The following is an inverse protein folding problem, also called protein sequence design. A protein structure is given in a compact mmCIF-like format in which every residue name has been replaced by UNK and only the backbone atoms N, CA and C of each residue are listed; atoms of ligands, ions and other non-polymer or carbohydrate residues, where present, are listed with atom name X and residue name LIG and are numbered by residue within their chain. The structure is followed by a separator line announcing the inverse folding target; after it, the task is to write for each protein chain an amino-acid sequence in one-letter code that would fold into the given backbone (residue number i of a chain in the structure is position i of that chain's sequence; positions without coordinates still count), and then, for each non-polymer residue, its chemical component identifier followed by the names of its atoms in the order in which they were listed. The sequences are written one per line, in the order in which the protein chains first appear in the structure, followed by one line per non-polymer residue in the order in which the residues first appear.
data_IF_561678753193
#
_entry.id   IF_561678753193
#
_cell.length_a   1.000
_cell.length_b   1.000
_cell.length_c   1.000
_cell.angle_alpha   90.00
_cell.angle_beta   90.00
_cell.angle_gamma   90.00
#
_symmetry.space_group_name_H-M   'P 1'
#
loop_
_entity.id
_entity.type
_entity.pdbx_description
1 polymer ?
#
# COMPACT_ATOMS: atom_id res chain seq x y z
N UNK A 1 -3.59 -9.58 -5.72
CA UNK A 1 -3.32 -8.81 -5.63
C UNK A 1 -4.04 -7.71 -6.28
N UNK A 2 -3.87 -7.62 -7.94
CA UNK A 2 -4.39 -6.53 -8.42
C UNK A 2 -6.40 -7.24 -8.87
N UNK A 3 -7.04 -8.23 -8.64
CA UNK A 3 -8.09 -8.35 -8.60
C UNK A 3 -8.81 -7.81 -6.84
N UNK A 4 -8.02 -8.25 -5.99
CA UNK A 4 -8.70 -7.58 -4.69
C UNK A 4 -8.53 -6.17 -4.82
N UNK A 5 -7.57 -5.48 -5.37
CA UNK A 5 -7.96 -3.76 -5.62
C UNK A 5 -8.96 -3.60 -6.27
N UNK A 6 -9.28 -4.14 -7.26
CA UNK A 6 -10.94 -4.22 -7.93
C UNK A 6 -12.23 -4.17 -7.71
N UNK A 7 -12.37 -5.54 -6.40
CA UNK A 7 -12.98 -5.55 -4.98
C UNK A 7 -12.95 -4.27 -4.53
N UNK A 8 -12.22 -3.88 -4.25
CA UNK A 8 -12.09 -2.55 -2.69
C UNK A 8 -12.49 -1.56 -3.07
N UNK A 9 -12.45 -1.27 -4.54
CA UNK A 9 -12.51 0.05 -5.78
C UNK A 9 -14.21 -0.38 -5.74
N UNK A 10 -15.05 -1.15 -5.91
CA UNK A 10 -16.31 -1.37 -6.07
C UNK A 10 -17.47 -1.15 -4.67
N UNK A 11 -16.40 -1.09 -3.31
CA UNK A 11 -16.99 -0.79 -2.27
C UNK A 11 -16.81 0.55 -1.74
N UNK A 12 -16.20 1.47 -2.05
CA UNK A 12 -15.74 2.60 -2.05
C UNK A 12 -16.64 3.90 -1.80
N UNK A 13 -16.27 4.31 -0.91
CA UNK A 13 -17.81 5.53 -0.75
C UNK A 13 -17.80 6.54 -1.72
N UNK A 14 -18.70 6.66 -2.11
CA UNK A 14 -18.50 8.58 -3.48
C UNK A 14 -17.63 9.54 -3.13
N UNK A 15 -17.09 10.21 -1.52
CA UNK A 15 -16.43 10.83 -1.39
C UNK A 15 -14.74 10.27 -1.60
N UNK A 16 -15.05 9.04 -1.53
CA UNK A 16 -13.48 8.17 -1.92
C UNK A 16 -13.66 8.31 -3.45
N UNK A 17 -14.64 7.98 -4.25
CA UNK A 17 -14.22 8.04 -5.64
C UNK A 17 -13.90 9.34 -5.90
N UNK A 18 -14.35 10.51 -5.96
CA UNK A 18 -14.32 11.90 -5.94
C UNK A 18 -12.62 12.09 -5.73
N UNK A 19 -12.25 11.64 -4.63
CA UNK A 19 -10.39 11.76 -4.61
C UNK A 19 -9.92 11.00 -5.49
N UNK A 20 -9.94 9.75 -5.65
CA UNK A 20 -9.61 9.18 -6.84
C UNK A 20 -9.38 9.52 -7.98
N UNK A 21 -11.12 10.52 -8.42
CA UNK A 21 -10.45 10.93 -9.95
C UNK A 21 -10.15 12.19 -9.52
N UNK A 22 -9.11 12.80 -9.09
CA UNK A 22 -8.39 13.90 -9.36
C UNK A 22 -7.37 13.51 -10.10
N UNK A 23 -6.69 14.25 -10.75
CA UNK A 23 -5.88 14.69 -11.74
C UNK A 23 -4.62 14.62 -11.01
N UNK A 24 -3.42 13.56 -11.11
CA UNK A 24 -2.17 14.09 -10.58
C UNK A 24 -1.41 13.98 -11.96
N UNK A 25 -0.98 15.12 -12.42
CA UNK A 25 0.12 14.80 -13.75
C UNK A 25 -1.05 15.03 -14.72
N UNK A 26 -0.70 13.67 -15.58
CA UNK A 26 -1.29 13.32 -16.69
C UNK A 26 -2.30 11.84 -16.67
N UNK A 27 -2.49 11.83 -15.18
CA UNK A 27 -3.25 10.99 -14.85
C UNK A 27 -3.99 11.24 -13.27
N UNK A 28 -5.56 9.94 -13.52
CA UNK A 28 -5.80 10.43 -12.42
C UNK A 28 -5.06 9.58 -11.01
N UNK A 29 -5.51 9.73 -9.53
CA UNK A 29 -5.18 9.28 -8.77
C UNK A 29 -5.21 7.48 -8.41
N UNK A 30 -6.84 7.22 -9.46
CA UNK A 30 -6.76 5.73 -9.36
C UNK A 30 -6.14 5.45 -10.53
N UNK A 31 -5.40 5.71 -11.66
CA UNK A 31 -4.76 5.17 -12.39
C UNK A 31 -3.50 5.24 -11.37
N UNK A 32 -2.65 6.00 -11.12
CA UNK A 32 -1.34 6.02 -10.18
C UNK A 32 -1.67 4.67 -9.34
N UNK A 33 -2.60 4.71 -8.36
CA UNK A 33 -2.70 3.61 -7.36
C UNK A 33 -2.62 2.12 -8.24
N UNK A 34 -3.37 2.42 -9.37
CA UNK A 34 -3.26 1.19 -9.94
C UNK A 34 -1.93 0.39 -10.80
N UNK A 35 -0.87 1.58 -11.15
CA UNK A 35 0.33 1.24 -11.66
C UNK A 35 1.35 1.09 -10.12
N UNK A 36 1.01 1.78 -8.84
CA UNK A 36 1.79 1.58 -8.02
C UNK A 36 1.20 0.04 -7.23
N UNK A 37 0.03 -0.20 -7.26
CA UNK A 37 -0.09 -1.89 -7.12
C UNK A 37 0.74 -2.90 -8.08
N UNK A 38 0.67 -2.35 -9.00
CA UNK A 38 1.81 -3.32 -9.95
C UNK A 38 3.08 -3.45 -9.65
N UNK A 39 3.99 -2.49 -9.29
CA UNK A 39 4.71 -1.79 -8.87
C UNK A 39 5.37 -1.85 -7.24
N UNK A 40 4.11 -2.37 -6.59
CA UNK A 40 4.72 -2.28 -5.06
C UNK A 40 5.81 -3.33 -4.82
N UNK A 41 5.18 -3.94 -5.08
CA UNK A 41 6.59 -5.57 -4.51
C UNK A 41 7.52 -5.65 -5.35
N UNK A 42 7.68 -5.20 -6.80
CA UNK A 42 8.88 -5.79 -7.92
C UNK A 42 10.49 -5.84 -7.50
N UNK A 43 10.58 -5.24 -6.46
CA UNK A 43 11.78 -5.58 -5.36
C UNK A 43 12.15 -6.87 -4.63
N UNK A 44 11.09 -7.90 -3.92
CA UNK A 44 11.18 -8.57 -3.35
C UNK A 44 12.45 -9.85 -3.86
N UNK A 45 12.16 -10.03 -5.22
CA UNK A 45 13.13 -10.95 -5.52
C UNK A 45 14.41 -10.82 -5.37
N UNK A 46 15.23 -9.25 -5.34
CA UNK A 46 16.41 -8.93 -5.50
C UNK A 46 16.95 -8.47 -3.86
N UNK A 47 15.77 -8.28 -3.35
CA UNK A 47 15.82 -8.26 -1.54
C UNK A 47 15.99 -9.67 -0.59
N UNK A 48 15.40 -10.87 -1.37
CA UNK A 48 14.96 -11.81 -0.43
C UNK A 48 16.51 -12.71 0.04
N UNK A 49 16.21 -12.50 1.52
CA UNK A 49 17.39 -13.03 2.55
C UNK A 49 15.75 -14.51 3.18
N UNK A 50 16.81 -15.77 2.89
CA UNK A 50 16.33 -16.52 4.15
C UNK A 50 17.37 -16.87 5.32
N UNK A 51 16.72 -16.60 6.07
CA UNK A 51 16.94 -16.90 7.38
C UNK A 51 17.80 -18.43 7.60
N UNK A 52 18.26 -18.30 8.86
CA UNK A 52 18.70 -19.62 9.55
C UNK A 52 17.54 -20.77 10.05
N UNK A 53 16.64 -20.20 10.49
CA UNK A 53 15.45 -20.45 10.58
C UNK A 53 13.96 -20.92 9.65
N UNK A 54 14.76 -20.98 8.53
CA UNK A 54 14.04 -21.17 6.93
C UNK A 54 12.90 -19.66 7.04
N UNK A 55 13.05 -19.12 7.57
CA UNK A 55 12.29 -17.88 7.43
C UNK A 55 12.61 -17.14 5.80
N UNK A 56 12.10 -16.49 4.89
CA UNK A 56 12.33 -15.98 3.79
C UNK A 56 12.13 -14.21 4.66
N UNK A 57 12.59 -13.35 4.20
CA UNK A 57 12.23 -11.63 4.52
C UNK A 57 12.83 -11.36 3.18
N UNK A 58 12.27 -9.89 3.28
CA UNK A 58 12.85 -9.20 1.61
C UNK A 58 12.75 -7.52 2.15
N UNK A 59 14.05 -7.48 3.08
CA UNK A 59 14.47 -6.62 4.10
C UNK A 59 14.78 -5.00 2.64
N UNK A 60 14.21 -3.69 3.15
CA UNK A 60 14.26 -3.09 1.90
C UNK A 60 13.82 -2.81 0.79
N UNK A 61 12.59 -3.75 0.28
CA UNK A 61 12.15 -3.75 -0.91
C UNK A 61 11.52 -3.12 -1.45
N UNK A 62 10.90 -2.42 -0.41
CA UNK A 62 10.20 -0.53 -0.56
C UNK A 62 10.59 0.04 -1.06
N UNK A 63 12.13 0.73 -0.52
CA UNK A 63 13.11 1.76 -0.82
C UNK A 63 13.76 0.92 -2.64
N UNK A 64 14.15 0.39 -2.88
CA UNK A 64 14.45 -0.59 -3.82
C UNK A 64 13.35 -0.32 -5.23
N UNK A 65 11.63 -0.98 -4.81
CA UNK A 65 10.81 -0.88 -5.94
C UNK A 65 10.52 0.37 -5.81
N UNK A 66 10.93 1.71 -4.99
CA UNK A 66 10.45 2.94 -5.44
C UNK A 66 11.50 3.67 -6.07
N UNK A 67 12.62 3.30 -6.15
CA UNK A 67 13.98 3.68 -7.16
C UNK A 67 13.56 3.30 -8.29
N UNK A 68 13.04 1.97 -8.68
CA UNK A 68 12.76 1.27 -9.96
C UNK A 68 11.84 1.40 -10.70
N UNK A 69 10.87 2.26 -10.04
CA UNK A 69 9.42 3.29 -10.80
C UNK A 69 9.98 3.54 -12.06
N UNK A 70 10.98 4.67 -12.16
CA UNK A 70 11.65 5.52 -13.05
C UNK A 70 12.06 4.30 -14.22
N UNK A 71 11.85 3.09 -14.19
CA UNK A 71 12.65 2.63 -15.32
C UNK A 71 11.07 1.57 -16.05
N UNK A 72 10.17 2.16 -15.18
CA UNK A 72 8.87 2.07 -15.85
C UNK A 72 8.02 3.36 -16.56
N UNK A 73 8.65 4.24 -16.08
CA UNK A 73 7.95 5.43 -16.98
C UNK A 73 7.44 5.92 -18.08
N UNK A 74 8.97 4.96 -19.28
CA UNK A 74 7.84 5.49 -20.50
C UNK A 74 6.84 4.06 -20.58
N UNK A 75 6.92 3.12 -19.83
CA UNK A 75 6.09 1.88 -20.33
C UNK A 75 4.64 2.17 -19.72
N UNK A 76 4.79 3.19 -18.93
CA UNK A 76 3.28 4.01 -18.32
C UNK A 76 2.79 5.17 -18.76
N UNK A 77 3.80 5.90 -19.50
CA UNK A 77 3.77 7.02 -20.46
C UNK A 77 3.68 8.28 -18.94
N UNK A 78 4.09 7.72 -17.52
CA UNK A 78 4.40 8.77 -16.55
C UNK A 78 4.41 10.11 -16.98
N UNK A 79 3.94 10.90 -17.15
CA UNK A 79 4.95 12.26 -16.11
C UNK A 79 5.58 12.11 -15.21
N UNK A 80 6.77 13.38 -14.94
CA UNK A 80 7.23 13.57 -13.50
C UNK A 80 6.49 13.79 -11.79
N UNK A 81 5.45 14.05 -12.14
CA UNK A 81 4.71 14.18 -11.40
C UNK A 81 3.67 13.01 -10.71
N UNK A 82 3.16 12.50 -11.84
CA UNK A 82 3.01 10.61 -11.94
C UNK A 82 3.84 9.69 -11.34
N UNK A 83 4.97 9.86 -11.57
CA UNK A 83 5.83 8.74 -11.45
C UNK A 83 6.82 9.36 -9.71
N UNK A 84 6.75 10.20 -9.48
CA UNK A 84 6.56 11.30 -8.24
C UNK A 84 5.81 10.24 -7.07
N UNK A 85 4.17 10.27 -7.47
CA UNK A 85 3.31 9.93 -6.46
C UNK A 85 3.51 8.05 -6.75
N UNK A 86 3.62 7.31 -7.66
CA UNK A 86 3.55 6.02 -7.75
C UNK A 86 5.07 5.55 -7.04
N UNK A 87 5.74 6.44 -7.22
CA UNK A 87 7.12 6.24 -5.95
C UNK A 87 6.96 6.76 -4.49
N UNK A 88 6.11 7.53 -4.39
CA UNK A 88 6.05 7.47 -2.54
C UNK A 88 5.02 6.26 -2.08
N UNK A 89 3.44 6.00 -2.83
CA UNK A 89 3.13 4.94 -2.67
C UNK A 89 3.75 3.58 -2.61
N UNK A 90 4.76 3.17 -3.76
CA UNK A 90 5.36 2.13 -3.57
C UNK A 90 6.68 2.05 -2.37
N UNK A 91 7.23 3.27 -2.32
CA UNK A 91 7.99 3.50 -1.13
C UNK A 91 7.27 3.46 0.75
N UNK A 92 6.10 3.69 0.22
CA UNK A 92 5.05 3.44 1.91
C UNK A 92 4.27 2.45 2.19
N UNK A 93 4.28 1.70 1.09
CA UNK A 93 2.85 0.81 0.75
C UNK A 93 2.89 -0.35 2.30
N UNK A 94 3.98 -0.85 3.05
CA UNK A 94 4.41 -1.66 3.99
C UNK A 94 4.32 -0.51 5.05
N UNK A 95 4.11 0.54 5.14
CA UNK A 95 3.80 1.31 6.69
C UNK A 95 2.72 1.31 6.97
N UNK A 96 1.84 1.25 6.44
CA UNK A 96 0.20 0.92 6.94
C UNK A 96 0.20 -0.15 7.78
N UNK A 97 0.82 -1.40 7.29
CA UNK A 97 1.10 -2.30 7.99
C UNK A 97 1.90 -2.48 9.55
N UNK A 98 2.53 -1.64 9.67
CA UNK A 98 3.03 -0.87 11.04
C UNK A 98 2.15 -0.18 12.07
N UNK A 99 1.55 0.70 11.33
CA UNK A 99 0.19 1.55 11.71
C UNK A 99 -0.68 0.98 12.76
N UNK A 100 -1.05 -0.49 11.76
CA UNK A 100 -1.92 -1.13 12.37
C UNK A 100 -1.36 -2.24 12.92
N UNK A 101 -0.47 -2.48 13.18
CA UNK A 101 0.46 -3.55 14.05
C UNK A 101 0.50 -2.77 15.48
N UNK A 102 0.96 -1.29 15.50
CA UNK A 102 1.11 -0.69 16.78
C UNK A 102 -0.20 0.21 17.03
N UNK A 103 -1.50 0.07 16.63
CA UNK A 103 -2.72 0.39 17.05
C UNK A 103 -3.47 -0.51 17.50
N UNK A 104 -2.88 -1.89 17.08
CA UNK A 104 -3.48 -2.88 17.89
C UNK A 104 -2.96 -3.55 19.01
N UNK A 105 -1.68 -3.15 19.26
CA UNK A 105 -1.33 -3.73 20.54
C UNK A 105 -1.31 -1.86 21.51
N UNK A 106 -1.74 -0.50 21.18
CA UNK A 106 -1.73 0.46 21.59
C UNK A 106 -2.86 1.02 21.65
N UNK A 107 -4.24 0.37 21.73
CA UNK A 107 -5.63 0.92 21.39
C UNK A 107 -5.89 2.15 21.72
N UNK A 108 -5.73 2.44 23.28
CA UNK A 108 -5.15 4.04 23.81
C UNK A 108 -4.97 5.38 23.12
N UNK A 109 -4.08 4.76 22.17
CA UNK A 109 -3.28 5.58 21.13
C UNK A 109 -3.54 5.92 19.39
N UNK A 110 -4.53 5.06 19.49
CA UNK A 110 -4.96 4.58 17.93
C UNK A 110 -5.20 5.82 17.32
N UNK A 111 -5.86 6.62 17.58
CA UNK A 111 -5.85 8.43 16.74
C UNK A 111 -4.95 8.73 17.05
N UNK A 112 -3.64 8.53 17.60
CA UNK A 112 -2.27 9.38 17.40
C UNK A 112 -1.86 8.63 16.43
N UNK A 113 -1.76 7.63 16.69
CA UNK A 113 -0.39 6.55 15.77
C UNK A 113 -1.53 7.24 14.09
N UNK A 114 -2.77 7.04 13.55
CA UNK A 114 -3.11 7.44 12.93
C UNK A 114 -3.03 8.86 12.04
N UNK A 115 -2.90 10.03 13.11
CA UNK A 115 -2.76 11.03 12.69
C UNK A 115 -1.17 11.19 12.16
N UNK A 116 -0.32 10.46 12.63
CA UNK A 116 1.22 10.35 12.59
C UNK A 116 1.59 9.79 11.54
N UNK A 117 0.72 8.81 10.54
CA UNK A 117 0.42 7.94 9.41
C UNK A 117 0.11 9.02 8.66
N UNK A 118 -0.80 9.87 8.68
CA UNK A 118 -1.12 10.48 7.65
C UNK A 118 -0.76 11.69 7.50
N UNK A 119 0.16 12.64 9.22
CA UNK A 119 1.30 13.76 8.40
C UNK A 119 2.16 13.13 7.80
N UNK A 120 2.73 11.87 8.03
CA UNK A 120 3.78 11.34 7.13
C UNK A 120 3.63 11.13 5.61
N UNK A 121 2.61 10.50 5.37
CA UNK A 121 2.33 10.39 3.92
C UNK A 121 1.52 11.40 3.27
N UNK A 122 1.09 12.44 4.06
CA UNK A 122 0.26 13.30 3.30
C UNK A 122 -0.88 12.85 2.71
N UNK A 123 -0.76 13.17 1.29
CA UNK A 123 -2.03 13.19 0.80
C UNK A 123 -2.12 12.00 -0.36
N UNK A 124 -0.85 10.97 -0.40
CA UNK A 124 -1.31 9.37 -0.28
C UNK A 124 -1.80 8.44 0.77
N UNK A 125 -2.38 9.38 1.56
CA UNK A 125 -2.63 8.35 2.85
C UNK A 125 -3.95 7.35 2.20
N UNK A 126 -4.99 7.87 1.21
CA UNK A 126 -6.07 7.06 1.21
C UNK A 126 -5.68 5.93 -0.10
N UNK A 127 -4.42 5.99 -0.86
CA UNK A 127 -4.22 5.53 -1.63
C UNK A 127 -3.71 4.11 -1.54
N UNK A 128 -2.97 4.36 -0.14
CA UNK A 128 -2.17 3.46 1.14
C UNK A 128 -2.93 2.59 1.63
N UNK A 129 -4.35 3.03 1.99
CA UNK A 129 -4.95 2.33 2.97
C UNK A 129 -5.97 1.22 1.76
N UNK A 130 -6.16 1.78 0.72
CA UNK A 130 -6.70 1.30 -0.20
C UNK A 130 -5.61 -0.18 -0.64
N UNK A 131 -4.71 0.20 -0.69
CA UNK A 131 -3.80 -0.86 -1.17
C UNK A 131 -3.31 -2.01 -0.26
N UNK A 132 -3.15 -1.75 1.07
CA UNK A 132 -3.19 -2.28 2.07
C UNK A 132 -4.63 -3.57 2.55
N UNK A 133 -5.08 -2.93 1.77
CA UNK A 133 -6.90 -3.53 1.69
C UNK A 133 -7.04 -5.01 1.16
N UNK A 134 -6.32 -4.65 -0.25
CA UNK A 134 -6.19 -5.23 -1.24
C UNK A 134 -4.78 -6.48 -1.36
N UNK A 135 -3.64 -5.77 -0.52
CA UNK A 135 -3.00 -6.69 -0.09
C UNK A 135 -2.79 -7.49 1.17
N UNK A 136 -3.65 -7.50 1.88
CA UNK A 136 -4.00 -8.07 3.13
C UNK A 136 -4.92 -9.37 2.81
N UNK A 137 -5.39 -8.56 1.74
CA UNK A 137 -6.90 -9.84 1.14
C UNK A 137 -6.25 -10.53 0.17
N UNK A 138 -4.97 -10.29 -0.71
CA UNK A 138 -4.20 -11.16 -1.64
C UNK A 138 -2.96 -11.99 -0.96
N UNK A 139 -2.66 -12.20 0.07
CA UNK A 139 -1.76 -13.15 0.96
C UNK A 139 -2.90 -14.13 1.91
N UNK A 140 -1.87 -15.28 2.13
CA UNK A 140 -2.49 -16.27 2.59
C UNK A 140 -2.92 -15.94 4.10
N UNK A 141 -2.76 -14.33 4.68
CA UNK A 141 -2.80 -14.54 6.13
C UNK A 141 -4.27 -14.98 6.75
N UNK A 142 -4.74 -14.91 6.34
CA UNK A 142 -6.42 -15.46 6.83
C UNK A 142 -6.35 -16.83 6.75
N UNK A 143 -5.90 -17.44 6.23
CA UNK A 143 -5.85 -19.15 6.24
C UNK A 143 -4.75 -19.28 7.31
N UNK A 144 -3.95 -18.96 7.14
CA UNK A 144 -2.76 -19.28 7.65
C UNK A 144 -2.29 -18.60 9.24
N UNK A 145 -2.96 -17.67 9.87
CA UNK A 145 -3.07 -16.89 10.87
C UNK A 145 -4.02 -15.87 11.09
N UNK A 146 -5.41 -16.77 11.20
CA UNK A 146 -7.19 -15.72 11.15
C UNK A 146 -7.11 -14.95 12.34
N UNK A 147 -5.98 -15.34 13.77
CA UNK A 147 -6.40 -14.58 15.05
C UNK A 147 -5.61 -13.27 14.51
N UNK A 148 -4.46 -13.05 13.85
CA UNK A 148 -4.06 -12.00 12.45
C UNK A 148 -4.74 -10.93 11.84
N UNK A 149 -5.45 -11.51 11.32
CA UNK A 149 -5.98 -11.38 10.06
C UNK A 149 -7.20 -10.77 10.31
N UNK A 150 -7.86 -10.98 11.47
CA UNK A 150 -9.69 -9.89 11.50
C UNK A 150 -9.26 -9.14 12.36
N UNK A 151 -8.53 -9.09 13.72
CA UNK A 151 -8.61 -7.64 13.92
C UNK A 151 -7.80 -6.79 13.18
N UNK A 152 -6.78 -6.80 12.06
CA UNK A 152 -6.64 -5.79 11.41
C UNK A 152 -7.47 -5.40 10.74
N UNK A 153 -8.49 -6.46 9.69
CA UNK A 153 -9.33 -6.20 8.78
C UNK A 153 -10.55 -5.57 9.95
N UNK A 154 -11.13 -5.68 10.79
CA UNK A 154 -11.69 -4.81 11.37
C UNK A 154 -11.50 -3.52 11.73
N UNK A 155 -10.00 -3.24 12.02
CA UNK A 155 -9.61 -1.83 11.76
C UNK A 155 -9.57 -0.82 10.82
N UNK A 156 -9.39 -1.84 9.32
CA UNK A 156 -9.56 -0.80 8.35
C UNK A 156 -10.85 -0.64 7.69
N UNK A 157 -11.93 -1.29 8.22
CA UNK A 157 -13.14 -1.30 7.92
C UNK A 157 -14.05 -0.03 8.68
N UNK A 158 -13.43 0.81 9.60
CA UNK A 158 -13.99 1.81 10.24
C UNK A 158 -13.68 2.81 9.44
#
# INVERSE_FOLDING_TARGET
MYENLEKELRNISPKVYTYLDQRIGNYTRLSILKIATLLHDIAKKETLITADNGNANCPGHEHLAAGMVKNFSELFLLDNKCQEYVERIVLHHGFVSEVIAQSLHKPTKENIIWNRFIDAVGDISYELLILIKADDKACDLEELAPEQFYPREKLLIR
#
